data_IF_917753203693
#
_entry.id   IF_917753203693
#
_cell.length_a   1.000
_cell.length_b   1.000
_cell.length_c   1.000
_cell.angle_alpha   90.00
_cell.angle_beta   90.00
_cell.angle_gamma   90.00
#
_symmetry.space_group_name_H-M   'P 1'
#
loop_
_entity.id
_entity.type
_entity.pdbx_description
1 polymer ?
#
# COMPACT_ATOMS: atom_id res chain seq x y z
N UNK A 1 -4.78 -24.50 29.74
CA UNK A 1 -5.63 -23.70 28.84
C UNK A 1 -6.62 -25.36 28.27
N UNK A 2 -7.41 -24.49 27.47
CA UNK A 2 -8.28 -25.02 26.81
C UNK A 2 -7.62 -25.31 25.60
N UNK A 3 -7.92 -26.75 25.23
CA UNK A 3 -7.89 -27.04 23.79
C UNK A 3 -8.24 -25.76 22.37
N UNK A 4 -8.89 -25.07 22.67
CA UNK A 4 -9.77 -24.15 21.97
C UNK A 4 -8.07 -23.07 21.30
N UNK A 5 -7.51 -22.76 22.44
CA UNK A 5 -6.11 -21.80 22.32
C UNK A 5 -4.74 -22.39 21.94
N UNK A 6 -4.81 -23.74 21.65
CA UNK A 6 -3.05 -24.61 21.32
C UNK A 6 -3.15 -23.65 20.06
N UNK A 7 -3.38 -23.31 19.25
CA UNK A 7 -2.38 -22.78 17.91
C UNK A 7 -1.84 -21.52 18.70
N UNK A 8 -1.99 -20.74 19.69
CA UNK A 8 -1.47 -19.66 19.95
C UNK A 8 0.30 -20.19 20.54
N UNK A 9 0.32 -21.51 21.00
CA UNK A 9 1.33 -22.42 21.66
C UNK A 9 2.57 -22.48 20.47
N UNK A 10 3.22 -21.22 19.90
CA UNK A 10 3.76 -21.36 18.39
C UNK A 10 5.68 -21.54 19.53
N UNK A 11 6.36 -22.15 18.38
CA UNK A 11 7.69 -22.03 18.80
C UNK A 11 8.63 -21.14 19.52
N UNK A 12 9.28 -21.54 20.66
CA UNK A 12 10.35 -20.06 21.29
C UNK A 12 10.62 -19.09 19.98
N UNK A 13 10.67 -18.10 20.27
CA UNK A 13 10.70 -16.85 19.14
C UNK A 13 9.94 -16.28 17.77
N UNK A 14 8.79 -17.06 17.84
CA UNK A 14 7.86 -17.17 16.30
C UNK A 14 7.86 -15.62 16.28
N UNK A 15 6.75 -15.71 17.71
CA UNK A 15 6.50 -13.79 17.79
C UNK A 15 7.45 -12.97 17.45
N UNK A 16 8.65 -13.13 18.18
CA UNK A 16 10.07 -12.04 17.74
C UNK A 16 10.31 -12.02 15.84
N UNK A 17 9.98 -13.39 15.80
CA UNK A 17 10.64 -13.21 13.89
C UNK A 17 9.54 -12.36 13.50
N UNK A 18 8.11 -12.35 14.04
CA UNK A 18 6.96 -12.12 13.21
C UNK A 18 7.43 -10.49 13.18
N UNK A 19 7.54 -10.11 14.61
CA UNK A 19 8.05 -9.01 14.69
C UNK A 19 8.78 -7.95 14.15
N UNK A 20 10.09 -8.69 14.03
CA UNK A 20 11.24 -8.69 12.96
C UNK A 20 10.83 -8.76 11.61
N UNK A 21 9.99 -9.01 10.92
CA UNK A 21 9.76 -8.87 9.76
C UNK A 21 8.60 -7.66 9.59
N UNK A 22 7.45 -7.74 10.32
CA UNK A 22 6.69 -6.40 10.39
C UNK A 22 7.54 -5.23 10.54
N UNK A 23 7.96 -4.62 11.32
CA UNK A 23 8.83 -3.92 12.06
C UNK A 23 9.29 -3.37 10.94
N UNK A 24 10.39 -3.49 9.73
CA UNK A 24 11.04 -2.80 8.98
C UNK A 24 9.43 -2.30 8.03
N UNK A 25 8.69 -3.20 7.57
CA UNK A 25 7.83 -2.29 7.15
C UNK A 25 7.00 -1.65 7.57
N UNK A 26 6.91 -2.28 8.33
CA UNK A 26 6.14 -0.50 9.38
C UNK A 26 6.45 0.88 9.02
N UNK A 27 7.63 0.89 9.68
CA UNK A 27 8.86 1.95 9.72
C UNK A 27 8.97 2.54 7.98
N UNK A 28 9.09 1.60 6.83
CA UNK A 28 9.18 1.75 5.37
C UNK A 28 7.72 2.58 5.37
N UNK A 29 6.53 1.80 5.76
CA UNK A 29 5.07 2.73 5.45
C UNK A 29 4.81 3.96 5.74
N UNK A 30 5.45 4.44 7.07
CA UNK A 30 5.75 5.20 8.13
C UNK A 30 6.75 6.39 7.22
N UNK A 31 7.76 5.57 6.58
CA UNK A 31 8.70 6.74 5.96
C UNK A 31 8.30 7.09 5.02
N UNK A 32 7.38 6.59 4.06
CA UNK A 32 6.95 6.53 2.21
C UNK A 32 6.16 7.78 2.50
N UNK A 33 5.09 7.30 3.85
CA UNK A 33 3.54 8.47 4.40
C UNK A 33 4.88 9.31 5.06
N UNK A 34 5.58 10.07 5.66
CA UNK A 34 6.15 11.19 5.94
C UNK A 34 6.84 11.64 5.35
N UNK A 35 7.67 11.61 3.83
CA UNK A 35 7.98 11.81 2.77
C UNK A 35 7.02 12.40 1.53
N UNK A 36 5.82 12.17 1.76
CA UNK A 36 4.53 12.31 0.81
C UNK A 36 4.19 13.68 1.65
N UNK A 37 4.20 13.68 3.10
CA UNK A 37 3.64 15.03 3.46
C UNK A 37 5.04 16.07 3.34
N UNK A 38 6.46 15.47 3.77
CA UNK A 38 7.29 16.52 3.76
C UNK A 38 7.27 17.64 2.19
N UNK A 39 7.18 16.67 1.14
CA UNK A 39 7.77 17.19 -0.25
C UNK A 39 6.03 18.14 -0.50
N UNK A 40 4.91 17.90 0.05
CA UNK A 40 3.29 18.50 0.08
C UNK A 40 3.78 19.72 0.66
N UNK A 41 4.31 20.18 1.91
CA UNK A 41 5.03 20.77 2.71
C UNK A 41 5.55 21.74 2.31
N UNK A 42 7.19 21.01 1.52
CA UNK A 42 8.00 22.18 1.53
C UNK A 42 7.22 22.75 -0.03
N UNK A 43 6.54 22.13 -0.80
CA UNK A 43 5.74 23.34 -1.95
C UNK A 43 4.69 24.23 -1.46
N UNK A 44 4.14 23.49 -0.18
CA UNK A 44 3.25 24.67 0.31
C UNK A 44 3.90 25.71 -0.08
N UNK A 45 5.01 25.73 1.18
CA UNK A 45 5.66 27.16 1.05
C UNK A 45 6.44 27.95 -0.21
N UNK A 46 5.70 27.44 -1.23
CA UNK A 46 6.31 28.18 -2.73
C UNK A 46 4.86 29.23 -2.75
N UNK A 47 3.42 28.29 -2.68
CA UNK A 47 1.92 29.16 -2.49
C UNK A 47 1.47 27.56 -2.74
N UNK A 48 -0.26 28.68 -3.07
CA UNK A 48 -1.18 27.26 -2.90
C UNK A 48 -1.75 26.65 -4.50
N UNK A 49 -1.63 28.02 -5.38
CA UNK A 49 -1.22 27.16 -6.47
C UNK A 49 -0.28 26.02 -7.16
N UNK A 50 0.71 26.06 -6.84
CA UNK A 50 2.04 25.16 -6.83
C UNK A 50 2.02 24.00 -6.34
N UNK A 51 1.38 24.46 -4.47
CA UNK A 51 0.80 22.78 -3.89
C UNK A 51 -0.04 22.04 -4.32
N UNK A 52 -1.42 22.86 -5.22
CA UNK A 52 -2.59 22.07 -6.34
C UNK A 52 -1.86 21.86 -7.60
N UNK A 53 -1.14 21.85 -8.02
CA UNK A 53 -0.29 22.02 -9.53
C UNK A 53 0.28 20.52 -8.85
N UNK A 54 1.59 20.46 -7.54
CA UNK A 54 1.88 19.06 -7.51
C UNK A 54 1.11 17.87 -7.30
N UNK A 55 0.05 18.33 -6.47
CA UNK A 55 -1.19 17.58 -5.93
C UNK A 55 -1.86 16.60 -7.19
N UNK A 56 -2.32 17.65 -8.42
CA UNK A 56 -2.96 17.14 -9.35
C UNK A 56 -1.89 16.07 -10.38
N UNK A 57 -0.82 16.59 -10.34
CA UNK A 57 0.61 15.70 -10.87
C UNK A 57 0.89 14.44 -10.42
N UNK A 58 0.28 14.87 -8.90
CA UNK A 58 0.44 13.17 -8.49
C UNK A 58 -0.45 12.10 -8.69
N UNK A 59 -1.03 12.32 -8.92
CA UNK A 59 -2.64 11.28 -9.92
C UNK A 59 -1.77 10.37 -10.53
N UNK A 60 -1.22 10.24 -11.51
CA UNK A 60 -0.79 9.34 -12.23
C UNK A 60 0.25 8.38 -11.22
N UNK A 61 1.31 8.76 -10.70
CA UNK A 61 1.75 8.05 -10.31
C UNK A 61 0.99 7.26 -9.13
N UNK A 62 0.11 7.69 -8.26
CA UNK A 62 -0.97 6.91 -7.37
C UNK A 62 -1.54 5.71 -7.91
N UNK A 63 -1.75 5.66 -9.47
CA UNK A 63 -2.36 5.05 -9.98
C UNK A 63 -1.39 3.86 -10.66
N UNK A 64 0.02 4.32 -10.84
CA UNK A 64 1.00 3.35 -10.76
C UNK A 64 1.64 2.72 -9.82
N UNK A 65 1.34 3.04 -8.31
CA UNK A 65 1.44 2.51 -7.31
C UNK A 65 0.67 1.15 -7.08
N UNK A 66 -0.68 1.37 -7.28
CA UNK A 66 -1.68 0.68 -6.92
C UNK A 66 -1.12 -1.07 -8.21
N UNK A 67 -1.18 -0.75 -8.85
CA UNK A 67 -0.76 -1.59 -9.95
C UNK A 67 0.96 -2.61 -9.69
N UNK A 68 2.15 -1.33 -9.22
CA UNK A 68 3.13 -2.35 -9.39
C UNK A 68 3.29 -2.91 -7.72
N UNK A 69 1.90 -2.06 -6.44
CA UNK A 69 1.72 -3.18 -5.14
C UNK A 69 0.92 -4.16 -5.56
N UNK A 70 -0.09 -4.67 -6.18
CA UNK A 70 -0.59 -5.79 -6.90
C UNK A 70 0.65 -6.55 -7.93
N UNK A 71 1.60 -6.21 -8.48
CA UNK A 71 2.48 -7.13 -9.49
C UNK A 71 3.45 -7.78 -7.65
N UNK A 72 4.14 -6.62 -6.77
CA UNK A 72 4.25 -7.28 -6.01
C UNK A 72 4.18 -7.88 -4.94
N UNK A 73 2.75 -7.84 -4.32
CA UNK A 73 2.18 -9.09 -3.91
C UNK A 73 2.00 -10.12 -4.40
N UNK A 74 1.29 -10.68 -5.94
CA UNK A 74 1.24 -11.54 -6.82
C UNK A 74 2.25 -12.16 -6.81
N UNK A 75 3.74 -11.69 -7.15
CA UNK A 75 4.77 -12.31 -7.47
C UNK A 75 5.28 -12.20 -5.64
N UNK A 76 4.76 -12.03 -4.61
CA UNK A 76 5.12 -12.27 -4.07
C UNK A 76 4.86 -14.01 -2.81
N UNK A 77 3.68 -13.76 -3.67
CA UNK A 77 2.84 -15.45 -3.48
C UNK A 77 3.85 -16.16 -3.84
N UNK A 78 4.14 -16.32 -4.90
CA UNK A 78 5.25 -17.30 -5.61
C UNK A 78 6.60 -17.55 -5.19
N UNK A 79 7.08 -16.20 -4.99
CA UNK A 79 8.50 -16.18 -4.23
C UNK A 79 8.68 -16.74 -2.48
N UNK A 80 7.83 -16.56 -1.98
CA UNK A 80 7.66 -16.63 -0.40
C UNK A 80 7.48 -18.54 -0.46
N UNK A 81 6.69 -19.12 -1.59
CA UNK A 81 6.74 -20.30 -1.64
C UNK A 81 7.71 -20.80 -1.91
N UNK A 82 8.51 -20.44 -2.66
CA UNK A 82 9.88 -20.95 -3.72
C UNK A 82 10.41 -20.68 -2.60
N UNK A 83 11.05 -19.74 -2.12
CA UNK A 83 12.21 -19.55 -1.07
C UNK A 83 11.56 -20.73 0.29
N UNK A 84 10.62 -20.95 0.73
CA UNK A 84 10.19 -22.16 1.75
C UNK A 84 11.01 -23.19 0.84
N UNK A 85 10.86 -23.73 -0.66
CA UNK A 85 11.48 -24.89 -1.26
C UNK A 85 13.02 -24.56 -1.31
N UNK A 86 14.11 -23.74 -0.85
CA UNK A 86 15.42 -23.26 -1.13
C UNK A 86 14.99 -23.34 -2.93
N UNK A 87 14.17 -22.71 -3.44
CA UNK A 87 14.41 -23.15 -5.06
C UNK A 87 14.73 -21.31 -5.99
N UNK A 88 16.23 -21.45 -5.78
CA UNK A 88 16.34 -20.05 -6.02
C UNK A 88 16.41 -19.83 -7.90
N UNK A 89 16.53 -20.71 -8.16
CA UNK A 89 16.36 -20.65 -9.57
C UNK A 89 14.88 -20.13 -9.79
N UNK A 90 13.96 -20.58 -9.64
CA UNK A 90 12.14 -20.24 -9.84
C UNK A 90 12.44 -18.89 -9.21
N UNK A 91 12.43 -18.64 -8.04
CA UNK A 91 12.86 -17.31 -7.65
C UNK A 91 12.93 -16.53 -8.66
N UNK A 92 14.45 -16.59 -9.33
CA UNK A 92 15.19 -15.70 -10.22
C UNK A 92 14.53 -15.52 -11.97
N UNK A 93 13.51 -16.56 -12.03
CA UNK A 93 12.73 -16.16 -13.07
C UNK A 93 11.00 -15.65 -12.55
N UNK A 94 10.81 -16.14 -11.33
CA UNK A 94 9.68 -14.83 -10.90
C UNK A 94 10.22 -13.41 -10.64
N UNK A 95 11.51 -13.30 -10.49
CA UNK A 95 11.85 -11.82 -10.40
C UNK A 95 11.91 -11.16 -12.07
N UNK A 96 12.72 -12.44 -12.86
CA UNK A 96 12.79 -11.56 -14.52
C UNK A 96 11.22 -11.33 -15.32
N UNK A 97 10.38 -12.38 -14.77
CA UNK A 97 9.05 -11.70 -15.28
C UNK A 97 8.71 -10.13 -14.29
N UNK A 98 8.78 -10.32 -13.13
CA UNK A 98 8.18 -9.40 -12.24
C UNK A 98 9.17 -7.88 -12.41
N UNK A 99 10.31 -8.18 -13.37
CA UNK A 99 10.81 -6.88 -13.59
C UNK A 99 10.90 -6.64 -15.14
N UNK A 100 10.43 -7.89 -16.30
CA UNK A 100 10.15 -7.17 -17.52
C UNK A 100 8.40 -6.37 -17.16
N UNK A 101 7.51 -6.84 -16.41
CA UNK A 101 6.21 -6.57 -16.13
C UNK A 101 6.30 -4.91 -15.75
N UNK A 102 7.22 -4.55 -14.99
CA UNK A 102 7.38 -3.21 -13.95
C UNK A 102 7.82 -2.39 -15.02
N UNK A 103 8.81 -2.94 -15.97
CA UNK A 103 9.77 -2.48 -17.25
C UNK A 103 8.79 -1.75 -17.88
N UNK A 104 7.78 -2.61 -18.49
CA UNK A 104 6.55 -2.31 -19.44
C UNK A 104 5.41 -1.14 -18.79
N UNK A 105 5.07 -1.24 -17.31
CA UNK A 105 4.71 -0.97 -16.91
C UNK A 105 5.20 0.58 -16.86
N UNK A 106 6.18 0.75 -15.95
CA UNK A 106 6.61 2.08 -15.52
C UNK A 106 7.20 2.83 -17.16
N UNK A 107 7.53 2.36 -18.23
CA UNK A 107 7.59 2.51 -19.38
C UNK A 107 6.47 3.17 -20.14
N UNK A 108 5.78 2.82 -20.15
CA UNK A 108 4.29 3.68 -20.26
C UNK A 108 3.58 4.68 -19.33
N UNK A 109 3.58 4.60 -18.41
CA UNK A 109 3.53 5.71 -17.51
C UNK A 109 4.54 6.87 -18.04
N UNK A 110 5.97 6.51 -17.91
CA UNK A 110 6.91 7.24 -17.78
C UNK A 110 6.86 8.07 -19.58
N UNK A 111 6.58 7.24 -20.50
CA UNK A 111 6.41 7.80 -21.93
C UNK A 111 4.87 9.04 -21.54
N UNK A 112 3.66 8.67 -21.38
CA UNK A 112 2.81 9.37 -20.98
C UNK A 112 3.13 10.44 -20.74
N UNK A 113 3.16 10.65 -19.62
CA UNK A 113 3.58 11.39 -19.15
C UNK A 113 4.74 12.93 -19.01
N UNK A 114 5.73 12.03 -19.91
CA UNK A 114 7.05 13.29 -20.58
C UNK A 114 6.51 13.70 -21.49
N UNK A 115 5.72 12.70 -22.05
CA UNK A 115 5.71 13.07 -23.86
C UNK A 115 4.00 14.06 -23.92
N UNK A 116 3.35 13.80 -23.01
CA UNK A 116 1.92 14.17 -23.01
C UNK A 116 1.59 14.64 -22.37
N UNK A 117 2.33 15.50 -20.97
CA UNK A 117 1.82 15.96 -19.61
C UNK A 117 0.55 16.57 -19.92
N UNK A 118 0.60 17.52 -20.75
CA UNK A 118 -0.88 18.23 -20.65
C UNK A 118 -2.04 17.62 -20.97
N UNK A 119 -1.97 16.94 -21.94
CA UNK A 119 -3.27 16.05 -22.10
C UNK A 119 -3.66 15.02 -21.14
N UNK A 120 -2.23 14.31 -20.27
CA UNK A 120 -2.78 13.61 -19.31
C UNK A 120 -3.04 14.48 -18.12
N UNK A 121 -2.86 15.53 -17.60
CA UNK A 121 -3.12 16.41 -16.76
C UNK A 121 -5.10 17.33 -16.98
N UNK A 122 -4.78 17.47 -18.35
CA UNK A 122 -5.92 17.64 -18.50
C UNK A 122 -7.48 16.40 -18.25
N UNK A 123 -7.18 15.12 -18.58
CA UNK A 123 -8.14 13.96 -17.94
C UNK A 123 -8.53 14.53 -16.60
N UNK A 124 -7.27 15.25 -15.90
CA UNK A 124 -7.30 15.70 -14.20
C UNK A 124 -8.63 16.44 -13.85
N UNK A 125 -8.37 17.72 -14.42
CA UNK A 125 -8.47 19.31 -14.44
C UNK A 125 -8.76 19.58 -15.50
N UNK A 126 -9.76 21.19 -15.57
CA UNK A 126 -10.13 21.52 -16.76
C UNK A 126 -9.22 22.70 -16.35
N UNK A 127 -8.27 23.43 -15.38
CA UNK A 127 -8.17 24.32 -14.81
C UNK A 127 -6.57 24.82 -15.63
N UNK A 128 -6.20 25.40 -16.87
CA UNK A 128 -5.34 25.84 -17.68
C UNK A 128 -3.72 26.12 -16.50
N UNK A 129 -4.02 26.93 -15.72
CA UNK A 129 -3.07 27.29 -15.04
C UNK A 129 -2.51 26.29 -14.05
N UNK A 130 -3.27 25.45 -13.67
CA UNK A 130 -2.91 23.87 -12.79
C UNK A 130 -2.14 23.49 -14.10
N UNK A 131 -2.98 23.25 -15.42
CA UNK A 131 -2.45 22.14 -16.04
C UNK A 131 -0.26 23.42 -16.52
N UNK A 132 -0.20 24.08 -16.83
CA UNK A 132 0.83 24.81 -17.15
C UNK A 132 1.53 24.64 -16.22
N UNK A 133 1.80 25.11 -14.61
CA UNK A 133 2.36 24.81 -13.36
C UNK A 133 2.81 23.47 -13.27
N UNK A 134 1.80 22.63 -13.42
CA UNK A 134 2.12 21.12 -13.01
C UNK A 134 3.16 20.35 -14.33
N UNK A 135 2.75 20.08 -15.91
CA UNK A 135 3.03 19.81 -16.87
C UNK A 135 4.95 19.73 -16.72
N UNK A 136 5.79 21.03 -16.04
CA UNK A 136 7.05 20.75 -16.41
C UNK A 136 7.42 19.96 -15.53
N UNK A 137 6.87 20.18 -13.80
CA UNK A 137 6.89 18.70 -13.05
C UNK A 137 6.41 17.33 -13.55
N UNK A 138 5.71 17.21 -13.81
CA UNK A 138 5.01 16.06 -14.17
C UNK A 138 6.08 15.57 -15.73
N UNK A 139 6.39 16.44 -16.05
CA UNK A 139 7.55 15.80 -17.05
C UNK A 139 8.72 15.46 -16.93
N UNK A 140 9.32 15.77 -15.89
CA UNK A 140 10.40 15.14 -15.17
C UNK A 140 10.52 13.91 -13.92
N UNK A 141 9.24 14.11 -13.48
CA UNK A 141 8.80 12.85 -12.03
C UNK A 141 8.55 11.71 -13.10
N UNK A 142 7.72 12.16 -14.63
CA UNK A 142 7.72 10.77 -15.20
C UNK A 142 9.04 9.85 -15.93
N UNK A 143 9.59 10.39 -16.09
CA UNK A 143 11.15 9.50 -16.27
C UNK A 143 11.29 8.83 -14.90
N UNK A 144 10.92 9.03 -13.37
CA UNK A 144 11.17 8.51 -12.63
C UNK A 144 10.41 7.17 -12.44
N UNK A 145 9.54 7.09 -12.64
CA UNK A 145 7.94 6.50 -12.51
C UNK A 145 9.21 5.11 -13.31
N UNK A 146 10.02 4.85 -14.22
CA UNK A 146 10.92 3.75 -14.70
C UNK A 146 11.49 3.25 -13.62
N UNK A 147 12.50 3.86 -12.66
CA UNK A 147 13.46 3.79 -12.01
C UNK A 147 12.31 3.30 -10.27
N UNK A 148 11.24 4.07 -10.02
CA UNK A 148 10.44 2.98 -8.98
C UNK A 148 9.70 2.07 -9.54
N UNK A 149 9.45 1.73 -10.38
CA UNK A 149 8.94 0.11 -10.86
C UNK A 149 10.21 -0.78 -10.61
N UNK A 150 11.23 -0.92 -11.20
CA UNK A 150 12.24 -1.58 -11.28
C UNK A 150 12.69 -1.46 -9.62
N UNK A 151 13.14 -0.52 -8.97
CA UNK A 151 13.30 -0.90 -7.38
C UNK A 151 12.59 -1.57 -6.85
N UNK A 152 10.86 -1.10 -7.20
CA UNK A 152 10.42 -1.87 -6.38
C UNK A 152 9.69 -2.98 -6.32
N UNK A 153 9.88 -3.63 -7.59
CA UNK A 153 9.80 -5.20 -7.70
C UNK A 153 10.81 -5.65 -6.91
N UNK A 154 12.30 -5.59 -7.07
CA UNK A 154 13.42 -6.40 -6.57
C UNK A 154 13.21 -5.98 -4.99
N UNK A 155 13.22 -4.82 -4.42
CA UNK A 155 12.63 -4.75 -2.63
C UNK A 155 11.39 -5.62 -2.39
N UNK A 156 10.53 -5.62 -3.29
CA UNK A 156 8.96 -7.04 -2.91
C UNK A 156 9.65 -7.86 -2.82
N UNK A 157 10.82 -8.66 -3.77
CA UNK A 157 11.46 -9.85 -4.01
C UNK A 157 12.33 -10.17 -2.22
N UNK A 158 13.20 -9.21 -2.24
CA UNK A 158 13.98 -9.17 -0.53
C UNK A 158 12.80 -9.19 0.24
N UNK A 159 11.95 -8.53 0.33
CA UNK A 159 11.04 -8.37 1.59
C UNK A 159 10.40 -9.96 1.36
N UNK A 160 10.04 -10.66 0.71
CA UNK A 160 9.32 -11.71 0.50
C UNK A 160 9.73 -13.22 0.55
N UNK A 161 11.24 -12.88 0.90
CA UNK A 161 12.80 -13.70 1.06
C UNK A 161 13.19 -13.21 2.54
N UNK A 162 12.50 -13.31 3.42
CA UNK A 162 12.81 -12.57 4.62
C UNK A 162 13.73 -11.64 5.05
N UNK A 163 13.51 -10.33 4.21
CA UNK A 163 14.51 -9.46 3.89
C UNK A 163 14.24 -8.28 3.52
N UNK A 164 13.26 -7.90 5.10
CA UNK A 164 12.53 -6.39 4.93
C UNK A 164 13.30 -5.52 4.88
N UNK A 165 14.34 -5.57 5.88
CA UNK A 165 15.28 -4.26 6.23
C UNK A 165 16.05 -3.52 5.14
N UNK A 166 16.45 -4.06 4.19
CA UNK A 166 16.57 -4.26 3.16
C UNK A 166 16.01 -2.79 2.87
N UNK A 167 14.55 -2.81 2.37
CA UNK A 167 13.67 -2.23 1.34
C UNK A 167 13.11 -1.11 2.38
N UNK A 168 13.29 -1.24 3.93
CA UNK A 168 13.40 -0.06 4.91
C UNK A 168 14.62 0.71 4.55
N UNK A 169 15.80 0.25 3.94
CA UNK A 169 16.82 1.07 4.35
C UNK A 169 17.17 1.90 2.93
N UNK A 170 16.59 1.31 2.00
CA UNK A 170 16.25 1.98 0.76
C UNK A 170 15.28 3.23 0.66
N UNK A 171 14.75 2.96 1.50
CA UNK A 171 13.78 4.24 1.70
C UNK A 171 13.92 5.33 2.19
N UNK A 172 14.37 4.69 3.63
CA UNK A 172 14.98 6.05 4.43
C UNK A 172 16.16 6.43 3.29
N UNK A 173 17.25 5.83 2.88
CA UNK A 173 18.43 6.91 2.44
C UNK A 173 17.63 7.66 0.72
N UNK A 174 16.64 6.81 0.67
CA UNK A 174 16.05 7.83 -0.81
C UNK A 174 14.87 8.99 -0.02
N UNK A 175 14.38 8.77 1.01
CA UNK A 175 13.69 10.31 1.47
C UNK A 175 14.80 11.17 1.87
N UNK A 176 15.65 10.63 2.52
CA UNK A 176 16.80 11.63 3.18
C UNK A 176 17.06 12.23 2.27
N UNK A 177 17.95 11.84 0.90
CA UNK A 177 18.02 12.59 -0.41
C UNK A 177 17.41 13.70 -1.36
N UNK A 178 15.94 12.97 -0.92
CA UNK A 178 14.67 13.75 -1.45
C UNK A 178 14.17 14.98 -0.80
N UNK A 179 14.16 15.00 0.34
CA UNK A 179 14.48 15.95 1.49
C UNK A 179 15.19 16.62 1.32
N UNK A 180 16.49 16.45 1.17
CA UNK A 180 17.85 17.74 1.20
C UNK A 180 17.85 18.06 -0.15
N UNK A 181 17.21 17.21 -0.99
CA UNK A 181 17.56 17.82 -2.66
C UNK A 181 16.34 18.35 -2.83
N UNK A 182 15.28 18.45 -2.03
CA UNK A 182 14.26 19.57 -1.90
C UNK A 182 14.43 21.05 -1.33
N UNK A 183 14.58 20.73 -0.04
CA UNK A 183 15.56 21.87 0.54
C UNK A 183 16.72 22.80 -0.81
N UNK A 184 17.31 22.01 -0.79
CA UNK A 184 18.73 22.65 -1.93
C UNK A 184 18.16 23.49 -3.54
N UNK A 185 17.33 22.60 -3.94
CA UNK A 185 16.68 22.67 -5.11
C UNK A 185 15.32 23.57 -5.01
N UNK A 186 14.51 23.62 -4.52
CA UNK A 186 13.10 24.36 -4.43
C UNK A 186 13.64 25.67 -3.82
N UNK A 187 14.44 25.92 -2.54
CA UNK A 187 14.57 27.33 -2.13
C UNK A 187 15.83 27.79 -2.90
N UNK A 188 16.70 27.29 -3.30
CA UNK A 188 18.01 27.76 -3.89
C UNK A 188 19.19 27.89 -2.91
N UNK A 189 19.20 26.83 -2.11
CA UNK A 189 20.20 26.55 -0.67
C UNK A 189 22.03 26.63 -1.71
N UNK A 190 23.06 26.09 -0.56
CA UNK A 190 23.83 26.03 -0.81
C UNK A 190 24.55 26.46 -2.36
N UNK A 191 24.28 27.35 -2.87
CA UNK A 191 24.75 28.18 -4.09
C UNK A 191 23.97 27.40 -5.38
N UNK A 192 23.18 26.45 -5.18
CA UNK A 192 21.97 25.99 -6.20
C UNK A 192 21.38 27.44 -6.56
N UNK A 193 20.35 26.86 -7.66
CA UNK A 193 19.16 27.75 -8.57
C UNK A 193 18.33 27.62 -7.59
N UNK A 194 17.33 28.09 -7.17
CA UNK A 194 16.08 28.29 -7.11
C UNK A 194 15.00 27.85 -7.79
N UNK A 195 14.37 26.73 -8.26
CA UNK A 195 13.75 26.00 -9.45
C UNK A 195 12.40 25.77 -8.88
N UNK A 196 11.96 26.04 -7.77
CA UNK A 196 10.58 25.54 -7.08
C UNK A 196 10.04 24.51 -7.16
N UNK A 197 8.98 24.09 -7.83
CA UNK A 197 8.47 23.42 -8.25
C UNK A 197 9.37 22.11 -9.06
N UNK A 198 10.67 22.62 -10.25
CA UNK A 198 10.69 21.37 -10.64
C UNK A 198 11.71 21.26 -9.90
N UNK A 199 12.49 21.89 -8.89
CA UNK A 199 13.56 21.67 -8.09
C UNK A 199 13.08 20.39 -7.26
N UNK A 200 11.46 20.43 -6.69
CA UNK A 200 10.83 19.08 -6.00
C UNK A 200 10.86 18.09 -6.88
N UNK A 201 10.57 18.08 -8.61
CA UNK A 201 10.58 16.99 -9.24
C UNK A 201 11.81 16.59 -9.68
N UNK A 202 13.30 17.50 -9.72
CA UNK A 202 14.09 16.68 -10.04
C UNK A 202 15.26 16.07 -8.34
N UNK A 203 14.86 16.39 -7.58
CA UNK A 203 15.26 15.79 -6.20
C UNK A 203 14.52 14.39 -6.20
N UNK A 204 13.01 14.81 -6.41
CA UNK A 204 12.25 13.25 -6.52
C UNK A 204 13.15 12.05 -7.81
N UNK A 205 13.30 12.39 -8.60
CA UNK A 205 14.06 11.81 -9.66
C UNK A 205 15.66 11.21 -9.61
N UNK A 206 16.02 12.06 -8.52
CA UNK A 206 17.75 11.67 -8.14
C UNK A 206 17.31 10.72 -6.89
N UNK A 207 16.14 10.83 -6.19
CA UNK A 207 16.14 9.79 -5.43
C UNK A 207 15.99 8.47 -5.77
N UNK A 208 14.59 8.52 -6.55
CA UNK A 208 14.50 7.41 -7.19
C UNK A 208 15.34 6.44 -8.40
N UNK A 209 16.58 7.15 -9.09
CA UNK A 209 17.45 6.96 -9.60
C UNK A 209 18.27 6.20 -8.47
N UNK A 210 18.94 6.88 -7.31
CA UNK A 210 19.91 6.42 -5.88
C UNK A 210 19.25 5.20 -5.60
N UNK A 211 17.55 5.17 -5.64
CA UNK A 211 16.76 3.73 -5.03
C UNK A 211 17.11 2.73 -5.91
N UNK A 212 17.03 2.45 -7.00
CA UNK A 212 17.80 1.95 -8.25
C UNK A 212 19.16 1.11 -8.46
N UNK A 213 19.93 2.35 -8.07
CA UNK A 213 21.23 2.41 -8.27
C UNK A 213 21.42 1.16 -6.87
N UNK A 214 21.11 1.74 -5.61
CA UNK A 214 21.08 0.83 -4.42
C UNK A 214 20.92 -0.59 -4.49
N UNK A 215 19.49 -0.75 -5.25
CA UNK A 215 19.08 -2.19 -5.56
C UNK A 215 19.80 -2.90 -6.82
N UNK A 216 20.85 -2.19 -7.33
CA UNK A 216 21.50 -2.85 -8.65
C UNK A 216 22.85 -3.22 -8.09
N UNK A 217 23.20 -2.60 -7.29
CA UNK A 217 24.65 -2.90 -6.18
C UNK A 217 24.52 -3.61 -5.54
N UNK A 218 23.36 -3.72 -4.79
CA UNK A 218 22.75 -4.81 -3.45
C UNK A 218 22.99 -6.09 -4.01
N UNK A 219 22.23 -6.16 -5.58
CA UNK A 219 22.11 -7.44 -6.26
C UNK A 219 23.56 -8.05 -6.59
N UNK A 220 24.37 -7.39 -7.04
CA UNK A 220 25.43 -7.43 -7.64
C UNK A 220 26.28 -8.21 -6.76
N UNK A 221 26.16 -7.94 -5.21
CA UNK A 221 26.92 -8.05 -4.11
C UNK A 221 26.21 -9.37 -2.94
N UNK A 222 25.11 -9.39 -3.36
CA UNK A 222 23.96 -10.28 -2.78
C UNK A 222 24.60 -11.83 -2.61
N UNK A 223 25.27 -12.16 -1.87
CA UNK A 223 25.95 -13.51 -1.52
C UNK A 223 24.74 -14.28 -0.96
N UNK A 224 23.42 -13.99 -0.03
CA UNK A 224 22.30 -15.07 0.27
C UNK A 224 21.30 -15.74 -0.38
N UNK A 225 20.64 -14.78 -1.77
CA UNK A 225 19.87 -14.84 -3.05
C UNK A 225 20.70 -14.14 -4.23
N UNK A 226 22.05 -14.89 -5.11
CA UNK A 226 22.42 -14.40 -5.98
C UNK A 226 21.68 -14.89 -6.84
N UNK A 227 21.34 -13.77 -8.57
CA UNK A 227 20.45 -13.99 -9.07
C UNK A 227 21.06 -14.93 -9.82
N UNK A 228 20.23 -15.63 -10.50
CA UNK A 228 20.82 -16.92 -11.90
C UNK A 228 19.91 -15.92 -13.23
N UNK A 229 21.35 -15.37 -14.12
CA UNK A 229 21.25 -14.45 -15.19
C UNK A 229 20.34 -14.67 -16.23
N UNK A 230 20.70 -16.12 -16.45
CA UNK A 230 20.26 -16.88 -17.21
C UNK A 230 18.29 -17.08 -17.05
N UNK A 231 18.03 -17.29 -16.03
CA UNK A 231 16.73 -17.17 -15.14
C UNK A 231 15.97 -16.02 -15.11
N UNK A 232 16.61 -15.12 -14.93
CA UNK A 232 16.08 -13.60 -15.00
C UNK A 232 15.67 -13.17 -16.14
N UNK A 233 17.08 -13.46 -17.52
CA UNK A 233 16.72 -13.33 -19.00
C UNK A 233 15.58 -13.96 -19.43
N UNK A 234 15.83 -15.20 -19.04
CA UNK A 234 14.81 -15.71 -19.68
C UNK A 234 13.93 -17.35 -19.26
N UNK A 235 12.96 -16.59 -18.34
CA UNK A 235 12.11 -17.15 -17.17
C UNK A 235 11.55 -18.40 -17.66
N UNK A 236 11.06 -18.36 -18.70
CA UNK A 236 10.46 -19.80 -19.50
C UNK A 236 8.62 -19.98 -19.47
N UNK A 237 7.80 -20.10 -20.34
CA UNK A 237 6.60 -20.06 -20.78
C UNK A 237 5.83 -20.50 -19.61
N UNK A 238 6.31 -21.69 -19.16
CA UNK A 238 5.49 -22.41 -17.63
C UNK A 238 5.42 -21.22 -16.65
N UNK A 239 6.84 -20.99 -16.17
CA UNK A 239 6.76 -19.57 -15.40
C UNK A 239 5.69 -18.66 -15.38
N UNK A 240 6.00 -18.09 -16.94
CA UNK A 240 5.04 -17.20 -17.32
C UNK A 240 3.74 -17.11 -16.94
N UNK A 241 2.88 -18.21 -17.21
CA UNK A 241 1.57 -18.93 -16.95
C UNK A 241 1.31 -19.22 -15.32
N UNK A 242 2.47 -19.35 -14.52
CA UNK A 242 2.03 -19.33 -13.12
C UNK A 242 2.15 -18.18 -12.86
N UNK A 243 3.23 -17.28 -13.24
CA UNK A 243 3.44 -15.69 -12.60
C UNK A 243 1.76 -15.16 -13.28
N UNK A 244 1.46 -15.42 -14.46
CA UNK A 244 0.05 -14.76 -14.59
C UNK A 244 -1.43 -15.28 -13.85
N UNK A 245 -1.40 -16.30 -13.78
CA UNK A 245 -2.35 -17.50 -13.10
C UNK A 245 -2.36 -16.50 -11.91
N UNK A 246 -1.58 -16.36 -10.41
CA UNK A 246 -1.13 -16.27 -9.30
C UNK A 246 -0.92 -14.41 -9.05
N UNK A 247 -0.71 -13.63 -9.99
CA UNK A 247 -0.24 -12.55 -10.16
C UNK A 247 -1.77 -11.41 -10.33
N UNK A 248 -2.20 -12.02 -11.70
CA UNK A 248 -3.28 -11.19 -12.38
C UNK A 248 -4.63 -10.95 -11.13
N UNK A 249 -5.28 -12.07 -10.28
CA UNK A 249 -6.37 -11.78 -10.16
C UNK A 249 -5.88 -10.35 -8.21
N UNK A 250 -4.51 -11.07 -7.90
CA UNK A 250 -3.81 -10.20 -7.10
C UNK A 250 -3.61 -8.73 -7.32
N UNK A 251 -3.38 -8.40 -9.08
CA UNK A 251 -3.46 -7.32 -9.53
C UNK A 251 -4.65 -6.54 -9.74
N UNK A 252 -5.70 -7.14 -10.17
CA UNK A 252 -6.90 -6.70 -10.53
C UNK A 252 -7.30 -6.31 -8.91
N UNK A 253 -7.26 -7.23 -8.24
CA UNK A 253 -8.06 -7.05 -6.78
C UNK A 253 -7.70 -5.61 -6.11
N UNK A 254 -6.27 -5.15 -6.07
CA UNK A 254 -5.82 -3.60 -6.01
C UNK A 254 -6.10 -2.74 -6.65
N UNK A 255 -5.99 -3.22 -7.30
CA UNK A 255 -6.94 -1.70 -8.96
C UNK A 255 -8.40 -1.48 -8.45
N UNK A 256 -9.40 -2.55 -8.44
CA UNK A 256 -10.45 -2.36 -8.18
C UNK A 256 -11.10 -2.14 -6.56
N UNK A 257 -9.99 -2.54 -5.96
CA UNK A 257 -9.97 -2.12 -4.28
C UNK A 257 -9.74 -0.38 -3.97
N UNK A 258 -8.91 -0.18 -5.29
CA UNK A 258 -8.30 1.35 -5.11
C UNK A 258 -9.40 2.13 -5.94
N UNK A 259 -10.17 1.57 -6.79
CA UNK A 259 -10.89 2.46 -7.70
C UNK A 259 -12.34 2.45 -6.33
N UNK A 260 -12.65 1.42 -6.37
CA UNK A 260 -13.68 1.10 -5.24
C UNK A 260 -13.62 2.24 -3.92
N UNK A 261 -12.63 2.60 -3.21
CA UNK A 261 -12.18 3.43 -2.47
C UNK A 261 -12.32 5.08 -2.68
N UNK A 262 -12.29 5.32 -4.05
CA UNK A 262 -12.01 6.29 -4.71
C UNK A 262 -13.65 6.29 -4.81
N UNK A 263 -14.49 5.94 -4.88
CA UNK A 263 -15.88 6.05 -5.08
C UNK A 263 -16.46 6.74 -4.06
N UNK A 264 -16.49 6.81 -2.75
CA UNK A 264 -16.52 7.37 -1.64
C UNK A 264 -16.47 8.82 -1.78
N UNK A 265 -15.24 9.11 -2.29
CA UNK A 265 -15.16 10.28 -2.37
C UNK A 265 -16.07 11.18 -3.96
N UNK A 266 -16.08 10.35 -4.45
CA UNK A 266 -17.44 10.71 -5.42
C UNK A 266 -19.11 10.42 -4.77
N UNK A 267 -19.10 9.46 -3.91
CA UNK A 267 -20.73 9.52 -3.25
C UNK A 267 -20.70 10.93 -2.25
N UNK A 268 -19.83 11.75 -1.81
CA UNK A 268 -19.19 12.64 -0.60
C UNK A 268 -19.78 14.01 -1.31
N UNK A 269 -18.95 13.70 -2.54
CA UNK A 269 -18.80 15.35 -3.62
C UNK A 269 -20.16 15.46 -4.03
N UNK A 270 -21.47 14.53 -3.97
CA UNK A 270 -22.42 14.48 -4.41
C UNK A 270 -23.69 15.06 -3.23
N UNK A 271 -23.17 15.16 -2.24
CA UNK A 271 -23.85 15.43 -1.04
C UNK A 271 -23.96 16.68 -0.55
N UNK A 272 -24.77 16.96 0.06
CA UNK A 272 -25.18 18.48 0.24
C UNK A 272 -24.19 19.35 1.31
N UNK A 273 -23.93 18.87 1.59
CA UNK A 273 -22.61 18.74 2.69
C UNK A 273 -21.05 18.51 1.65
N UNK A 274 -20.65 18.69 1.10
CA UNK A 274 -19.81 17.53 0.13
C UNK A 274 -18.25 17.98 0.60
N UNK A 275 -18.73 19.65 0.90
CA UNK A 275 -16.86 20.45 1.30
C UNK A 275 -16.57 20.27 2.58
N UNK A 276 -17.80 19.74 3.59
CA UNK A 276 -17.24 19.65 4.92
C UNK A 276 -17.02 17.97 4.90
N UNK A 277 -17.48 17.32 4.78
CA UNK A 277 -17.62 15.69 5.10
C UNK A 277 -16.07 15.30 3.91
N UNK A 278 -15.48 15.93 2.80
CA UNK A 278 -14.62 15.85 2.27
C UNK A 278 -13.65 16.44 2.91
N UNK A 279 -13.83 17.39 3.55
CA UNK A 279 -12.29 18.26 4.18
C UNK A 279 -12.23 17.04 5.86
N UNK A 280 -13.25 16.73 6.33
CA UNK A 280 -12.99 15.58 7.52
C UNK A 280 -12.77 14.24 7.18
N UNK A 281 -13.11 13.72 6.02
CA UNK A 281 -12.72 12.42 5.41
C UNK A 281 -11.18 12.76 5.33
N UNK A 282 -10.71 13.06 4.51
CA UNK A 282 -9.29 13.91 4.55
C UNK A 282 -8.32 13.54 5.30
N UNK A 283 -9.02 14.47 6.68
CA UNK A 283 -8.45 14.28 8.02
C UNK A 283 -8.28 12.64 8.51
N UNK A 284 -9.59 12.93 8.47
CA UNK A 284 -9.76 11.32 9.23
C UNK A 284 -8.99 10.67 8.76
N UNK A 285 -8.80 10.11 7.38
CA UNK A 285 -7.97 9.01 6.53
C UNK A 285 -6.54 9.60 6.50
N UNK A 286 -6.05 10.57 6.94
CA UNK A 286 -4.81 10.81 7.13
C UNK A 286 -4.13 10.13 8.08
N UNK A 287 -5.01 10.59 9.38
CA UNK A 287 -4.80 9.80 10.92
C UNK A 287 -4.79 8.24 10.58
N UNK A 288 -6.04 7.71 10.02
CA UNK A 288 -6.08 6.26 9.84
C UNK A 288 -4.69 5.55 8.88
N UNK A 289 -4.63 6.29 8.08
CA UNK A 289 -2.90 5.83 6.63
C UNK A 289 -1.94 5.46 7.98
N UNK A 290 -1.68 6.70 9.24
CA UNK A 290 -0.59 6.36 9.87
C UNK A 290 -0.40 5.17 10.67
N UNK A 291 -1.88 4.58 11.06
CA UNK A 291 -1.82 3.79 12.08
C UNK A 291 -1.81 2.61 11.51
N UNK A 292 -2.81 2.38 10.49
CA UNK A 292 -3.35 0.98 9.44
C UNK A 292 -1.98 0.60 9.17
N UNK A 293 -1.04 1.38 8.95
CA UNK A 293 0.87 1.14 8.24
C UNK A 293 0.89 -0.33 8.83
N UNK A 294 0.67 -0.08 10.46
CA UNK A 294 1.25 -1.49 11.64
C UNK A 294 0.61 -2.60 11.14
N UNK A 295 -0.66 -2.61 10.36
CA UNK A 295 -1.78 -3.39 10.36
C UNK A 295 -0.90 -4.36 8.76
N UNK A 296 -0.49 -3.21 7.93
CA UNK A 296 0.08 -3.86 6.23
C UNK A 296 1.80 -4.27 6.66
N UNK A 297 2.47 -4.11 7.73
CA UNK A 297 3.33 -4.50 8.26
C UNK A 297 3.50 -5.97 8.97
N UNK A 298 1.91 -6.33 9.38
CA UNK A 298 1.55 -7.15 9.86
C UNK A 298 1.47 -8.36 8.76
N UNK A 299 0.13 -7.71 8.00
CA UNK A 299 -0.16 -8.61 7.24
C UNK A 299 1.69 -9.40 5.67
N UNK A 300 2.12 -8.43 5.92
CA UNK A 300 3.50 -8.34 4.67
C UNK A 300 4.40 -9.92 5.60
N UNK A 301 4.67 -9.55 7.02
CA UNK A 301 5.29 -10.73 7.32
C UNK A 301 4.51 -12.01 7.49
N UNK A 302 3.47 -11.87 7.50
CA UNK A 302 2.15 -13.18 7.62
C UNK A 302 2.42 -13.47 6.68
N UNK A 303 2.47 -12.77 5.14
CA UNK A 303 2.90 -13.69 3.85
C UNK A 303 3.68 -14.29 3.24
N UNK A 304 4.80 -14.03 4.17
CA UNK A 304 5.78 -13.81 4.04
C UNK A 304 6.47 -15.76 4.79
N UNK A 305 5.89 -15.29 6.04
CA UNK A 305 6.37 -16.39 7.01
C UNK A 305 4.79 -17.99 6.69
N UNK A 306 3.99 -17.35 6.02
CA UNK A 306 2.83 -18.57 5.71
C UNK A 306 3.42 -19.06 3.97
N UNK A 307 3.65 -18.19 3.46
CA UNK A 307 4.77 -18.72 1.96
C UNK A 307 5.58 -19.68 1.82
N UNK A 308 6.18 -19.59 2.54
CA UNK A 308 7.75 -20.27 3.27
C UNK A 308 7.24 -21.33 3.76
N UNK A 309 6.13 -21.64 4.60
CA UNK A 309 5.75 -22.58 5.62
C UNK A 309 5.06 -23.36 4.19
N UNK A 310 4.20 -23.25 3.49
CA UNK A 310 3.46 -24.09 2.48
C UNK A 310 4.67 -24.17 1.28
N UNK A 311 5.61 -23.56 0.89
CA UNK A 311 6.40 -23.95 0.01
C UNK A 311 7.35 -25.03 0.83
N UNK A 312 7.52 -25.07 1.94
CA UNK A 312 8.51 -25.81 2.67
C UNK A 312 7.78 -27.42 2.90
N UNK A 313 6.11 -27.62 2.65
CA UNK A 313 5.11 -28.57 2.82
C UNK A 313 4.69 -28.97 3.93
N UNK A 314 4.97 -27.83 5.22
CA UNK A 314 3.98 -28.12 6.82
C UNK A 314 3.04 -27.94 6.25
N UNK A 315 2.09 -28.43 6.08
CA UNK A 315 0.38 -28.12 5.84
C UNK A 315 0.13 -28.41 6.93
N UNK A 316 0.43 -29.31 7.99
CA UNK A 316 -0.70 -28.96 9.54
C UNK A 316 -0.08 -28.22 10.14
N UNK A 317 0.94 -27.54 10.35
CA UNK A 317 1.18 -26.27 11.14
C UNK A 317 0.86 -24.92 10.66
N UNK A 318 1.46 -24.97 9.11
CA UNK A 318 0.11 -23.91 8.60
C UNK A 318 -0.98 -23.35 9.17
N UNK A 319 -2.26 -23.71 9.55
CA UNK A 319 -3.38 -23.65 9.70
C UNK A 319 -3.19 -23.23 10.82
N UNK A 320 -2.32 -23.91 11.99
CA UNK A 320 -2.35 -22.84 13.62
C UNK A 320 -1.71 -21.76 13.23
N UNK A 321 -0.38 -21.47 12.24
CA UNK A 321 0.23 -20.07 12.07
C UNK A 321 -0.78 -18.91 11.77
N UNK A 322 -1.30 -19.74 10.43
CA UNK A 322 -2.65 -18.73 10.16
C UNK A 322 -3.72 -18.34 11.07
N UNK A 323 -4.12 -19.17 11.82
CA UNK A 323 -4.93 -18.59 13.31
C UNK A 323 -4.20 -17.66 14.14
N UNK A 324 -2.92 -17.72 14.72
CA UNK A 324 -2.73 -17.37 15.42
C UNK A 324 -2.61 -15.96 14.72
N UNK A 325 -1.64 -15.91 13.69
CA UNK A 325 -1.42 -14.33 13.00
C UNK A 325 -2.71 -13.21 13.41
N UNK A 326 -3.69 -14.37 12.85
CA UNK A 326 -4.82 -13.60 12.49
C UNK A 326 -5.45 -13.08 14.13
N UNK A 327 -5.43 -14.11 15.22
CA UNK A 327 -5.61 -13.30 16.51
C UNK A 327 -4.63 -12.33 16.57
N UNK A 328 -3.61 -12.36 16.55
CA UNK A 328 -2.59 -11.64 16.44
C UNK A 328 -3.20 -10.15 15.92
N UNK A 329 -3.93 -9.84 14.45
CA UNK A 329 -3.86 -8.97 14.04
C UNK A 329 -5.81 -8.56 14.99
N UNK A 330 -6.43 -9.37 15.55
CA UNK A 330 -7.20 -8.70 15.80
C UNK A 330 -6.72 -8.12 17.51
N UNK A 331 -5.77 -8.59 17.94
CA UNK A 331 -5.40 -7.74 19.52
C UNK A 331 -4.17 -6.43 18.44
N UNK A 332 -3.77 -6.69 18.09
CA UNK A 332 -2.55 -5.64 16.89
C UNK A 332 -4.14 -4.18 16.83
N UNK A 333 -4.81 -4.57 16.22
CA UNK A 333 -6.31 -3.94 15.54
C UNK A 333 -7.43 -3.19 16.91
N UNK A 334 -7.54 -3.69 18.28
CA UNK A 334 -7.90 -3.11 19.54
C UNK A 334 -6.56 -2.15 19.88
N UNK A 335 -5.18 -2.70 19.88
CA UNK A 335 -4.48 -1.54 20.25
C UNK A 335 -4.34 -0.15 19.26
N UNK A 336 -5.03 -0.40 18.05
CA UNK A 336 -4.73 0.70 16.91
C UNK A 336 -6.24 1.58 17.06
N UNK A 337 -7.52 1.04 17.63
CA UNK A 337 -8.80 1.28 17.65
C UNK A 337 -8.68 2.60 19.01
N UNK A 338 -7.96 1.66 20.41
CA UNK A 338 -7.48 2.58 21.50
C UNK A 338 -6.70 4.07 21.22
N UNK A 339 -5.27 3.27 20.30
CA UNK A 339 -4.73 4.36 20.42
C UNK A 339 -5.01 5.72 19.31
N UNK A 340 -5.71 5.38 18.16
CA UNK A 340 -6.01 6.29 17.34
C UNK A 340 -7.71 7.18 18.54
N UNK A 341 -8.38 6.61 19.37
CA UNK A 341 -9.01 7.68 20.35
C UNK A 341 -8.22 8.09 21.00
N UNK A 342 -7.40 8.07 21.78
CA UNK A 342 -6.18 8.29 22.60
C UNK A 342 -5.40 10.32 21.98
N UNK A 343 -4.80 9.50 20.77
CA UNK A 343 -4.36 10.77 19.67
C UNK A 343 -5.56 11.61 19.55
N UNK A 344 -6.76 11.07 19.47
CA UNK A 344 -7.92 11.90 18.56
C UNK A 344 -8.02 12.89 20.19
N UNK A 345 -8.21 12.28 21.17
CA UNK A 345 -8.81 13.11 22.30
C UNK A 345 -8.17 13.88 23.04
N UNK A 346 -6.54 13.48 23.05
CA UNK A 346 -5.27 14.33 23.46
C UNK A 346 -4.81 15.32 22.48
N UNK A 347 -4.52 14.86 21.60
CA UNK A 347 -4.23 15.41 20.67
C UNK A 347 -4.44 16.26 19.74
N UNK A 348 -5.51 15.85 18.61
CA UNK A 348 -6.14 15.99 17.36
C UNK A 348 -7.16 17.48 18.03
N UNK A 349 -8.05 16.81 18.97
CA UNK A 349 -9.02 17.70 19.20
C UNK A 349 -8.65 19.08 19.97
N UNK A 350 -7.43 19.43 20.79
CA UNK A 350 -6.92 20.60 20.91
C UNK A 350 -5.84 21.04 20.40
N UNK A 351 -4.76 20.39 19.75
CA UNK A 351 -3.77 21.02 18.99
C UNK A 351 -4.02 21.31 17.58
N UNK A 352 -4.57 19.81 16.78
CA UNK A 352 -4.30 20.00 15.55
C UNK A 352 -5.44 20.55 14.58
N UNK A 353 -6.57 20.26 15.25
CA UNK A 353 -8.06 20.20 14.46
C UNK A 353 -7.74 21.66 14.17
N UNK A 354 -7.52 23.02 14.91
CA UNK A 354 -7.57 24.00 15.13
C UNK A 354 -6.63 24.57 13.98
N UNK A 355 -5.17 24.04 13.61
CA UNK A 355 -4.82 24.02 12.53
C UNK A 355 -4.90 23.94 11.10
N UNK A 356 -5.93 23.16 10.77
CA UNK A 356 -6.44 22.31 9.81
C UNK A 356 -7.52 23.86 9.82
N UNK A 357 -7.78 24.75 9.89
CA UNK A 357 -8.98 25.43 9.78
C UNK A 357 -10.16 25.29 9.62
N UNK A 358 -11.11 24.14 9.99
CA UNK A 358 -12.26 23.14 9.74
C UNK A 358 -13.21 23.65 10.08
N UNK A 359 -14.28 24.08 9.45
CA UNK A 359 -15.42 24.28 9.93
C UNK A 359 -15.82 23.51 11.46
N UNK A 360 -16.88 23.97 11.91
CA UNK A 360 -17.35 23.24 13.51
C UNK A 360 -18.27 22.20 12.86
N UNK A 361 -18.61 21.80 11.74
CA UNK A 361 -19.31 20.90 10.99
C UNK A 361 -18.37 19.55 10.66
N UNK A 362 -17.14 20.33 9.65
CA UNK A 362 -16.62 19.29 9.46
C UNK A 362 -15.09 18.78 10.65
N UNK A 363 -15.01 19.47 11.53
CA UNK A 363 -14.33 18.93 12.58
C UNK A 363 -15.52 17.86 13.19
N UNK A 364 -17.07 17.98 13.78
CA UNK A 364 -17.82 16.89 14.36
C UNK A 364 -17.91 15.80 13.10
N UNK A 365 -17.56 15.85 12.05
CA UNK A 365 -17.66 14.91 11.26
C UNK A 365 -16.34 13.87 11.07
N UNK A 366 -15.11 14.59 11.29
CA UNK A 366 -13.92 14.14 11.56
C UNK A 366 -13.80 13.34 12.90
N UNK A 367 -14.49 13.89 14.25
CA UNK A 367 -14.98 12.68 15.72
C UNK A 367 -15.71 11.70 14.95
N UNK A 368 -16.86 11.83 14.29
CA UNK A 368 -17.15 10.67 13.51
C UNK A 368 -17.00 9.26 12.81
N UNK A 369 -16.28 10.17 11.95
CA UNK A 369 -15.10 9.07 11.19
C UNK A 369 -14.38 8.39 12.15
N UNK A 370 -13.46 9.25 12.98
CA UNK A 370 -12.32 8.92 13.60
C UNK A 370 -12.80 7.83 14.82
N UNK A 371 -13.98 7.48 15.56
CA UNK A 371 -14.69 6.70 16.10
C UNK A 371 -15.58 5.86 15.37
N UNK A 372 -15.34 6.05 13.84
CA UNK A 372 -16.05 4.64 12.92
C UNK A 372 -15.00 3.71 12.38
N UNK A 373 -13.62 4.72 12.67
CA UNK A 373 -12.62 3.74 12.44
C UNK A 373 -11.74 3.00 13.60
N UNK A 374 -12.21 3.65 14.51
CA UNK A 374 -11.37 2.99 16.03
C UNK A 374 -12.02 2.04 16.23
N UNK A 375 -13.43 1.73 15.94
CA UNK A 375 -14.50 0.68 16.25
C UNK A 375 -14.30 -0.51 15.39
N UNK A 376 -14.10 0.00 14.23
CA UNK A 376 -14.18 -0.99 12.76
C UNK A 376 -12.46 -1.53 12.90
N UNK A 377 -11.65 -0.85 13.56
CA UNK A 377 -10.03 -1.24 13.19
C UNK A 377 -9.62 -2.74 13.82
N UNK A 378 -10.03 -3.38 15.02
CA UNK A 378 -10.02 -4.37 15.06
C UNK A 378 -10.83 -5.63 13.63
N UNK A 379 -11.72 -5.42 13.28
CA UNK A 379 -12.24 -6.57 12.42
C UNK A 379 -11.88 -5.92 10.84
N UNK A 380 -11.37 -4.69 10.64
CA UNK A 380 -10.20 -3.94 9.62
C UNK A 380 -8.48 -4.89 9.71
N UNK A 381 -8.41 -4.77 10.84
CA UNK A 381 -6.70 -5.92 10.81
C UNK A 381 -7.26 -7.23 10.71
N UNK A 382 -7.91 -8.09 11.24
CA UNK A 382 -8.44 -8.98 10.75
C UNK A 382 -8.42 -9.06 9.38
N UNK A 383 -8.82 -8.11 9.05
CA UNK A 383 -9.62 -9.08 7.32
C UNK A 383 -8.17 -8.49 6.14
N UNK A 384 -7.94 -7.98 6.93
CA UNK A 384 -6.68 -7.34 5.72
C UNK A 384 -5.40 -8.46 6.05
N UNK A 385 -5.30 -8.72 7.17
CA UNK A 385 -4.48 -10.52 7.53
C UNK A 385 -4.37 -11.12 7.14
N UNK A 386 -5.87 -11.39 7.46
CA UNK A 386 -6.26 -12.93 6.34
C UNK A 386 -6.41 -12.88 5.06
N UNK A 387 -7.00 -11.40 4.09
CA UNK A 387 -6.96 -11.59 2.78
C UNK A 387 -5.60 -11.39 2.44
N UNK A 388 -4.47 -10.48 2.40
CA UNK A 388 -3.17 -9.95 2.47
C UNK A 388 -2.05 -11.35 2.57
N UNK A 389 -2.36 -11.50 3.68
CA UNK A 389 -1.43 -12.22 4.53
C UNK A 389 -1.41 -13.89 4.19
N UNK A 390 -2.95 -14.49 4.58
CA UNK A 390 -3.04 -15.27 4.61
C UNK A 390 -3.47 -16.23 3.17
N UNK A 391 -4.43 -15.74 3.08
CA UNK A 391 -5.09 -16.39 1.39
C UNK A 391 -3.97 -15.94 0.71
N UNK A 392 -3.98 -15.22 0.20
CA UNK A 392 -2.82 -14.87 -0.82
C UNK A 392 -1.59 -15.72 -0.67
N UNK A 393 -1.05 -15.88 0.31
CA UNK A 393 0.13 -16.55 0.65
C UNK A 393 -0.06 -18.16 0.82
N UNK A 394 -1.34 -18.54 0.86
CA UNK A 394 -1.39 -19.81 0.76
C UNK A 394 -1.67 -20.18 -0.75
N UNK A 395 -1.94 -19.16 -1.60
CA UNK A 395 -1.81 -19.62 -3.11
C UNK A 395 -3.49 -19.14 -3.51
N UNK A 396 -4.37 -18.92 -1.97
CA UNK A 396 -5.69 -18.86 -2.67
C UNK A 396 -5.96 -17.39 -3.12
N UNK A 397 -5.46 -16.50 -4.56
CA UNK A 397 -5.59 -15.76 -4.41
C UNK A 397 -7.07 -15.28 -5.30
N UNK A 398 -7.67 -16.27 -5.81
CA UNK A 398 -9.67 -15.91 -6.04
C UNK A 398 -10.29 -16.29 -4.83
N UNK A 399 -9.90 -17.02 -4.02
CA UNK A 399 -10.98 -16.33 -2.80
C UNK A 399 -10.23 -15.00 -2.09
N UNK A 400 -9.28 -14.94 -2.12
CA UNK A 400 -8.80 -13.49 -1.43
C UNK A 400 -9.65 -12.30 -2.28
N UNK A 401 -9.67 -12.05 -3.78
CA UNK A 401 -10.39 -11.61 -5.07
C UNK A 401 -11.94 -11.36 -4.58
N UNK A 402 -12.63 -12.56 -4.43
CA UNK A 402 -13.93 -12.74 -3.62
C UNK A 402 -14.16 -11.91 -2.57
N UNK A 403 -13.66 -12.36 -1.84
CA UNK A 403 -13.55 -12.24 -0.66
C UNK A 403 -13.50 -10.39 0.01
N UNK A 404 -12.67 -9.71 -0.83
CA UNK A 404 -12.05 -8.37 -0.86
C UNK A 404 -13.30 -7.50 -1.46
N UNK A 405 -13.63 -7.81 -2.78
CA UNK A 405 -14.04 -6.82 -4.04
C UNK A 405 -15.84 -7.25 -3.67
N UNK A 406 -16.21 -8.26 -3.57
CA UNK A 406 -17.81 -8.68 -3.77
C UNK A 406 -18.38 -7.97 -2.11
N UNK A 407 -17.59 -7.62 -0.61
CA UNK A 407 -18.53 -6.76 -0.31
C UNK A 407 -18.41 -5.09 -0.26
N UNK A 408 -16.96 -4.85 -0.83
CA UNK A 408 -17.08 -3.15 -1.63
C UNK A 408 -17.61 -3.07 -2.42
N UNK A 409 -17.94 -3.62 -3.83
CA UNK A 409 -18.61 -3.25 -4.09
C UNK A 409 -20.25 -3.12 -4.39
N UNK A 410 -20.58 -4.61 -4.05
CA UNK A 410 -21.81 -4.95 -4.31
C UNK A 410 -22.56 -4.84 -2.77
N UNK A 411 -22.43 -4.10 -1.59
CA UNK A 411 -22.57 -3.85 -0.61
C UNK A 411 -22.51 -2.63 -0.11
N UNK A 412 -21.17 -2.72 0.26
CA UNK A 412 -20.48 -1.13 1.03
C UNK A 412 -20.69 0.10 -0.09
N UNK A 413 -20.49 0.42 -1.48
CA UNK A 413 -20.41 1.22 -2.25
C UNK A 413 -21.97 1.48 -2.48
N UNK A 414 -23.13 0.40 -2.88
CA UNK A 414 -24.60 0.50 -3.13
C UNK A 414 -24.93 1.39 -1.92
N UNK A 415 -24.99 1.08 -0.71
CA UNK A 415 -25.43 0.77 0.59
C UNK A 415 -25.20 2.41 0.85
N UNK A 416 -23.38 3.03 0.37
CA UNK A 416 -23.38 4.54 0.70
C UNK A 416 -23.64 5.54 0.11
N UNK A 417 -24.28 4.89 -1.00
CA UNK A 417 -24.56 5.91 -2.12
C UNK A 417 -25.99 5.89 -1.64
N UNK A 418 -27.00 4.62 -1.41
CA UNK A 418 -28.52 4.81 -0.89
C UNK A 418 -28.70 5.83 0.25
N UNK A 419 -27.94 5.34 1.57
CA UNK A 419 -27.73 6.28 2.81
C UNK A 419 -27.21 8.09 2.37
N UNK A 420 -26.17 8.04 1.55
CA UNK A 420 -25.94 9.39 1.44
C UNK A 420 -26.56 10.24 0.01
N UNK A 421 -27.11 9.60 -0.81
CA UNK A 421 -27.79 10.45 -1.60
C UNK A 421 -29.62 10.03 -1.65
N UNK A 422 -29.86 8.97 -1.16
CA UNK A 422 -31.30 8.92 -1.42
C UNK A 422 -32.03 8.96 -0.25
N UNK A 423 -31.75 8.21 0.92
CA UNK A 423 -32.19 8.61 1.92
C UNK A 423 -32.15 9.70 2.38
N UNK A 424 -31.01 10.75 2.58
CA UNK A 424 -30.50 11.86 2.95
C UNK A 424 -29.65 11.44 4.82
N UNK A 425 -29.79 10.47 4.81
CA UNK A 425 -29.93 9.82 6.16
C UNK A 425 -28.70 10.37 6.68
N UNK A 426 -28.47 10.16 8.40
CA UNK A 426 -27.67 10.86 9.75
C UNK A 426 -26.44 10.83 8.93
N UNK A 427 -25.21 11.92 9.02
CA UNK A 427 -23.84 11.38 8.10
C UNK A 427 -23.20 10.09 8.93
N UNK A 428 -23.35 10.05 10.41
CA UNK A 428 -23.42 9.06 11.26
C UNK A 428 -23.24 7.51 10.36
N UNK A 429 -24.61 7.28 9.83
CA UNK A 429 -25.19 6.32 9.07
C UNK A 429 -24.45 6.18 8.28
N UNK A 430 -23.92 7.44 7.20
CA UNK A 430 -23.44 6.88 5.96
C UNK A 430 -21.63 6.86 6.54
N UNK A 431 -21.13 6.98 7.69
CA UNK A 431 -19.56 7.00 7.91
C UNK A 431 -20.05 5.62 8.58
N UNK A 432 -21.03 4.53 9.16
CA UNK A 432 -21.09 3.48 9.25
C UNK A 432 -21.13 2.59 8.15
N UNK A 433 -21.90 3.22 7.43
CA UNK A 433 -22.08 2.24 5.74
C UNK A 433 -20.87 2.74 5.21
N UNK A 434 -20.14 3.35 5.33
CA UNK A 434 -18.45 3.23 4.29
C UNK A 434 -17.79 2.47 5.07
N UNK A 435 -17.82 2.27 6.55
CA UNK A 435 -16.92 1.52 7.34
C UNK A 435 -17.58 0.11 7.31
N UNK A 436 -18.38 -0.12 7.12
CA UNK A 436 -19.17 -1.66 7.32
C UNK A 436 -18.21 -2.75 6.51
N UNK A 437 -17.45 -2.53 5.48
CA UNK A 437 -17.00 -3.34 4.46
C UNK A 437 -16.18 -4.28 5.16
N UNK A 438 -15.41 -4.48 6.34
CA UNK A 438 -14.45 -5.11 7.15
C UNK A 438 -15.03 -5.73 7.80
N UNK A 439 -16.39 -5.76 8.04
CA UNK A 439 -17.66 -5.93 8.99
C UNK A 439 -18.13 -7.42 7.94
N UNK A 440 -18.42 -7.02 6.93
CA UNK A 440 -18.85 -8.23 5.77
C UNK A 440 -17.71 -8.98 5.24
N UNK A 441 -16.34 -8.54 5.17
CA UNK A 441 -15.10 -10.02 4.98
C UNK A 441 -15.08 -10.81 6.12
N UNK A 442 -15.90 -10.61 7.22
CA UNK A 442 -15.08 -11.22 8.73
C UNK A 442 -15.65 -12.53 8.37
N UNK A 443 -16.97 -12.68 8.19
CA UNK A 443 -17.82 -13.79 8.56
C UNK A 443 -16.96 -15.24 6.80
N UNK A 444 -16.85 -14.40 5.65
CA UNK A 444 -16.18 -15.51 4.19
C UNK A 444 -14.87 -15.45 5.04
N UNK A 445 -14.13 -14.63 5.54
CA UNK A 445 -12.59 -14.57 6.23
C UNK A 445 -12.58 -15.82 7.34
N UNK A 446 -13.29 -15.64 7.96
CA UNK A 446 -13.23 -16.64 9.10
C UNK A 446 -13.37 -18.28 8.30
N UNK A 447 -15.02 -18.32 7.92
CA UNK A 447 -15.19 -19.12 6.89
C UNK A 447 -13.98 -20.21 6.54
N UNK A 448 -13.09 -19.24 5.17
CA UNK A 448 -12.50 -19.39 4.51
C UNK A 448 -11.04 -19.96 4.97
N UNK A 449 -10.57 -19.37 6.28
CA UNK A 449 -9.12 -19.32 7.33
C UNK A 449 -9.67 -20.95 7.54
N UNK A 450 -10.73 -21.21 8.46
CA UNK A 450 -11.38 -22.73 9.46
C UNK A 450 -11.23 -23.67 8.44
N UNK A 451 -11.46 -23.33 7.22
CA UNK A 451 -11.58 -24.80 6.14
C UNK A 451 -10.47 -25.14 5.72
N UNK A 452 -9.35 -24.53 6.27
CA UNK A 452 -7.87 -24.85 5.53
C UNK A 452 -7.99 -24.95 3.99
N UNK A 453 -9.00 -24.40 3.40
CA UNK A 453 -9.12 -24.84 1.42
C UNK A 453 -8.10 -23.84 1.09
N UNK A 454 -7.55 -22.99 1.81
CA UNK A 454 -6.98 -21.59 0.97
C UNK A 454 -5.06 -22.49 0.78
N UNK A 455 -4.80 -23.44 1.45
CA UNK A 455 -3.42 -24.06 1.47
C UNK A 455 -3.07 -24.99 0.28
N UNK A 456 -2.68 -24.37 -0.72
CA UNK A 456 -2.64 -24.52 -1.71
C UNK A 456 -0.83 -24.65 -2.36
N UNK A 457 -0.01 -25.52 -2.43
CA UNK A 457 1.20 -25.20 -3.04
C UNK A 457 1.46 -24.75 -4.78
N UNK A 458 1.55 -23.68 -4.86
CA UNK A 458 1.66 -22.78 -6.09
C UNK A 458 2.89 -23.47 -7.02
N UNK A 459 3.72 -24.08 -6.41
CA UNK A 459 5.13 -24.44 -6.91
C UNK A 459 5.04 -25.65 -7.70
N UNK A 460 4.22 -26.07 -7.52
CA UNK A 460 4.15 -27.75 -8.18
C UNK A 460 2.67 -27.76 -9.38
N UNK A 461 2.66 -26.43 -9.59
CA UNK A 461 1.31 -26.08 -10.80
C UNK A 461 2.22 -26.08 -12.32
#
# INVERSE_FOLDING_TARGET
MSKRFSYLQQPPGFYKRVFLLALPVVLQNLITTSLGFMDTFMVGLLGSEEMSAVTVANTPIFIMQLLLFGLQSGSGVLISQYWGKNDRASISRVLGIGLYAALGIGSVFALLTSFAPAQILGLITDNPRLIELAAPYLRIVGVSYLFDALASIYIGMQRSTENPVFGMAVFMTSTAVNTLGNYILIFGKLGAPALGIVGAATATLTARVLELVICVAYLLRDRRLPPIPRCVLCPGGAMLRSFIKYSTPVLANETFWGLGTSMYTVIMGHMRISTDIIAAYTVAGAIDRVIVAAVFGLAAATGVIIGKEVGSGNRTGVQDIGRALCFLALCLGVGIGVTEQLIYWVVLRSALLPLFHLSPLAARLCSTLVCCYSAMAPVMSFATVVIVGVLRAGGDVRASLLIDLIPLWCVTIPLTALTALVLDAPVVVVCMAMTSEAAFKLVPGLLRLHSGKWIHDVTTA
#
